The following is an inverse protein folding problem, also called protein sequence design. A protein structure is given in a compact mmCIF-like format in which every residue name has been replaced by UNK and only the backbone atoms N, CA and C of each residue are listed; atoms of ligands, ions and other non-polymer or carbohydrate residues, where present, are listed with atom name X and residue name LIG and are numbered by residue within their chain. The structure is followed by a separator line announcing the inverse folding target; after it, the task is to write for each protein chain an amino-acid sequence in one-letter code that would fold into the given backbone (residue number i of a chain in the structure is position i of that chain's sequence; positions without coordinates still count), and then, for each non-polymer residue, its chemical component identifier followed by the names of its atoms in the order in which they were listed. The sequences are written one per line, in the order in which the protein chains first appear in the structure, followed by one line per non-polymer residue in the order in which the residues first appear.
data_IF_288585375372
#
_entry.id   IF_288585375372
#
_cell.length_a   1.000
_cell.length_b   1.000
_cell.length_c   1.000
_cell.angle_alpha   90.00
_cell.angle_beta   90.00
_cell.angle_gamma   90.00
#
_symmetry.space_group_name_H-M   'P 1'
#
loop_
_entity.id
_entity.type
_entity.pdbx_description
1 polymer ?
#
# COMPACT_ATOMS: atom_id res chain seq x y z
N UNK A 1 54.07 45.08 9.23
CA UNK A 1 52.78 44.59 9.47
C UNK A 1 52.37 43.82 7.52
N UNK A 2 52.81 43.82 6.25
CA UNK A 2 52.69 43.09 5.79
C UNK A 2 53.48 42.08 5.30
N UNK A 3 54.44 41.55 5.71
CA UNK A 3 55.36 40.21 5.90
C UNK A 3 55.09 39.38 6.77
N UNK A 4 54.21 39.75 7.91
CA UNK A 4 54.01 38.80 8.77
C UNK A 4 52.27 38.28 8.05
N UNK A 5 51.64 38.82 7.13
CA UNK A 5 50.14 38.45 6.41
C UNK A 5 50.77 37.38 5.72
N UNK A 6 52.01 37.82 4.67
CA UNK A 6 52.33 36.69 4.01
C UNK A 6 52.74 35.50 4.23
N UNK A 7 53.56 35.52 5.62
CA UNK A 7 53.48 34.40 5.94
C UNK A 7 52.47 33.56 6.55
N UNK A 8 51.93 33.97 6.71
CA UNK A 8 50.19 33.19 7.11
C UNK A 8 49.68 32.37 6.05
N UNK A 9 49.70 33.33 5.16
CA UNK A 9 48.77 33.13 4.03
C UNK A 9 49.49 31.68 3.14
N UNK A 10 50.74 31.92 3.08
CA UNK A 10 51.58 31.12 2.67
C UNK A 10 51.63 29.58 3.35
N UNK A 11 51.56 29.19 5.06
CA UNK A 11 51.13 28.41 5.67
C UNK A 11 49.97 27.92 5.58
N UNK A 12 48.56 28.76 4.85
CA UNK A 12 47.48 28.20 4.81
C UNK A 12 47.43 27.99 3.65
N UNK A 13 48.02 28.21 2.33
CA UNK A 13 47.54 27.36 1.31
C UNK A 13 48.27 26.19 1.07
N UNK A 14 49.55 26.21 1.82
CA UNK A 14 50.18 24.67 2.25
C UNK A 14 49.74 23.53 2.79
N UNK A 15 49.00 24.03 3.70
CA UNK A 15 47.93 23.19 4.57
C UNK A 15 46.75 22.80 3.50
N UNK A 16 46.44 23.64 2.60
CA UNK A 16 44.99 22.70 1.64
C UNK A 16 45.73 21.71 0.91
N UNK A 17 46.97 21.89 0.35
CA UNK A 17 47.47 20.94 -0.75
C UNK A 17 48.14 19.84 0.53
N UNK A 18 48.94 19.81 1.66
CA UNK A 18 49.45 18.86 2.66
C UNK A 18 48.03 17.79 3.20
N UNK A 19 46.67 18.46 3.35
CA UNK A 19 45.46 17.97 3.49
C UNK A 19 44.97 17.68 2.44
N UNK A 20 45.13 17.41 1.35
CA UNK A 20 44.24 16.58 -0.41
C UNK A 20 42.72 17.07 0.01
N UNK A 21 41.97 17.92 0.02
CA UNK A 21 40.89 18.03 -0.52
C UNK A 21 40.38 16.41 -0.98
N UNK A 22 40.04 15.92 -0.27
CA UNK A 22 39.36 14.75 -0.66
C UNK A 22 37.91 14.71 -1.14
N UNK A 23 38.12 15.17 -2.29
CA UNK A 23 36.93 15.57 -3.07
C UNK A 23 36.19 13.68 -3.66
N UNK A 24 35.14 13.60 -3.08
CA UNK A 24 34.14 12.45 -4.23
C UNK A 24 34.58 12.58 -5.12
N UNK A 25 35.03 11.60 -5.72
CA UNK A 25 35.49 11.19 -7.10
C UNK A 25 34.31 10.96 -7.89
N UNK A 26 34.76 11.52 -9.37
CA UNK A 26 33.22 11.72 -10.23
C UNK A 26 32.56 9.34 -10.14
N UNK A 27 34.11 9.13 -10.56
CA UNK A 27 33.83 7.40 -10.75
C UNK A 27 32.96 6.78 -9.48
N UNK A 28 33.14 7.18 -8.09
CA UNK A 28 32.52 6.94 -7.52
C UNK A 28 30.83 7.24 -7.11
N UNK A 29 30.58 8.26 -7.71
CA UNK A 29 29.40 8.89 -7.76
C UNK A 29 28.78 7.91 -9.03
N UNK A 30 29.60 7.67 -9.74
CA UNK A 30 28.74 6.80 -11.36
C UNK A 30 28.72 5.43 -11.05
N UNK A 31 30.28 4.36 -10.02
CA UNK A 31 29.74 3.19 -9.48
C UNK A 31 28.56 2.80 -8.80
N UNK A 32 28.07 3.59 -7.79
CA UNK A 32 26.93 4.12 -6.69
C UNK A 32 25.27 4.27 -7.65
N UNK A 33 25.23 5.07 -8.54
CA UNK A 33 24.34 5.02 -9.35
C UNK A 33 23.79 3.94 -10.09
N UNK A 34 25.03 3.33 -10.78
CA UNK A 34 25.41 1.67 -11.25
C UNK A 34 24.75 0.82 -10.65
N UNK A 35 25.12 0.52 -9.21
CA UNK A 35 24.36 -0.63 -8.27
C UNK A 35 23.01 0.00 -7.98
N UNK A 36 22.81 0.94 -7.63
CA UNK A 36 21.26 1.33 -7.33
C UNK A 36 20.56 1.40 -8.75
N UNK A 37 21.06 1.62 -9.97
CA UNK A 37 20.18 1.06 -11.20
C UNK A 37 19.86 -0.44 -11.34
N UNK A 38 21.06 -1.36 -10.50
CA UNK A 38 20.66 -2.75 -10.68
C UNK A 38 19.84 -3.14 -9.79
N UNK A 39 19.73 -2.53 -8.43
CA UNK A 39 18.45 -3.07 -7.41
C UNK A 39 17.58 -2.43 -7.73
N UNK A 40 17.36 -1.40 -8.08
CA UNK A 40 16.10 -0.70 -8.52
C UNK A 40 15.32 -1.25 -9.96
N UNK A 41 16.07 -2.18 -10.60
CA UNK A 41 15.25 -2.77 -11.56
C UNK A 41 15.04 -4.19 -11.29
N UNK A 42 15.22 -5.04 -10.40
CA UNK A 42 14.87 -6.17 -9.54
C UNK A 42 13.88 -5.38 -8.89
N UNK A 43 13.46 -4.19 -8.03
CA UNK A 43 13.07 -4.15 -6.65
C UNK A 43 11.45 -3.68 -7.53
N UNK A 44 11.43 -3.19 -8.35
CA UNK A 44 10.14 -2.74 -9.20
C UNK A 44 9.01 -3.55 -9.62
N UNK A 45 9.62 -4.88 -10.04
CA UNK A 45 8.69 -5.68 -11.27
C UNK A 45 7.88 -6.47 -9.27
N UNK A 46 8.68 -6.98 -8.59
CA UNK A 46 8.68 -7.39 -7.24
C UNK A 46 7.76 -6.73 -6.64
N UNK A 47 7.88 -5.29 -6.41
CA UNK A 47 6.53 -4.40 -5.37
C UNK A 47 5.51 -4.13 -5.82
N UNK A 48 5.43 -4.36 -7.57
CA UNK A 48 4.12 -4.24 -8.32
C UNK A 48 3.16 -5.17 -7.87
N UNK A 49 3.53 -6.65 -7.64
CA UNK A 49 3.30 -8.35 -7.57
C UNK A 49 2.82 -7.96 -6.07
N UNK A 50 3.64 -7.59 -5.09
CA UNK A 50 3.44 -7.52 -3.30
C UNK A 50 1.87 -6.31 -3.60
N UNK A 51 1.90 -5.34 -4.18
CA UNK A 51 0.72 -4.40 -4.04
C UNK A 51 -0.62 -4.86 -4.20
N UNK A 52 -0.81 -6.07 -5.62
CA UNK A 52 -1.33 -6.36 -6.20
C UNK A 52 -2.12 -7.17 -5.50
N UNK A 53 -1.31 -8.14 -4.83
CA UNK A 53 -1.76 -9.68 -3.85
C UNK A 53 -2.09 -8.63 -2.79
N UNK A 54 -1.67 -7.93 -1.53
CA UNK A 54 -1.93 -7.05 -0.85
C UNK A 54 -3.12 -6.27 -0.63
N UNK A 55 -3.94 -6.14 -2.66
CA UNK A 55 -4.97 -5.23 -2.53
C UNK A 55 -5.51 -6.91 -2.40
N UNK A 56 -6.12 -7.43 -2.79
CA UNK A 56 -6.60 -9.05 -2.85
C UNK A 56 -6.93 -9.48 -1.74
N UNK A 57 -5.81 -9.25 -0.83
CA UNK A 57 -6.35 -9.67 0.50
C UNK A 57 -6.88 -9.13 1.69
N UNK A 58 -6.64 -7.56 0.79
CA UNK A 58 -7.33 -6.34 1.82
C UNK A 58 -8.97 -6.56 1.30
N UNK A 59 -9.41 -6.43 -0.18
CA UNK A 59 -10.81 -6.71 -0.46
C UNK A 59 -11.35 -7.94 -0.01
N UNK A 60 -10.42 -9.12 0.07
CA UNK A 60 -11.20 -10.65 0.43
C UNK A 60 -11.31 -10.25 2.40
N UNK A 61 -10.58 -9.62 2.80
CA UNK A 61 -10.88 -9.64 3.95
C UNK A 61 -11.89 -8.43 4.68
N UNK A 62 -11.79 -7.01 3.74
CA UNK A 62 -13.24 -6.60 3.88
C UNK A 62 -14.34 -7.09 3.62
N UNK A 63 -14.60 -7.95 2.65
CA UNK A 63 -16.09 -8.71 2.22
C UNK A 63 -16.09 -9.39 3.18
N UNK A 64 -15.24 -10.65 3.51
CA UNK A 64 -15.17 -11.61 4.84
C UNK A 64 -16.13 -10.63 6.54
N UNK A 65 -14.92 -10.02 6.65
CA UNK A 65 -15.52 -8.90 8.20
C UNK A 65 -16.84 -8.18 7.52
N UNK A 66 -17.52 -7.37 6.59
CA UNK A 66 -18.71 -6.85 6.29
C UNK A 66 -19.62 -8.10 6.27
N UNK A 67 -19.80 -9.72 5.48
CA UNK A 67 -20.44 -10.22 5.76
C UNK A 67 -20.43 -11.24 7.22
N UNK A 68 -19.52 -11.57 8.15
CA UNK A 68 -19.69 -11.70 9.19
C UNK A 68 -20.90 -10.58 9.97
N UNK A 69 -20.37 -8.83 9.90
CA UNK A 69 -21.06 -8.48 10.44
C UNK A 69 -22.59 -8.28 9.72
N UNK A 70 -22.75 -8.38 9.05
CA UNK A 70 -24.38 -8.24 8.15
C UNK A 70 -25.38 -9.55 9.10
N UNK A 71 -24.44 -10.51 9.28
CA UNK A 71 -24.42 -11.81 9.42
C UNK A 71 -24.89 -11.90 11.00
N UNK A 72 -24.56 -10.77 12.00
CA UNK A 72 -24.32 -10.91 13.11
C UNK A 72 -25.08 -9.60 13.28
N UNK A 73 -25.50 -8.79 12.66
CA UNK A 73 -26.73 -8.32 12.55
C UNK A 73 -28.20 -8.58 12.15
N UNK A 74 -28.33 -9.75 11.82
CA UNK A 74 -29.46 -10.17 11.44
C UNK A 74 -29.67 -11.33 12.75
N UNK A 75 -28.38 -11.80 12.81
CA UNK A 75 -29.31 -12.49 14.00
C UNK A 75 -29.18 -12.68 15.62
N UNK A 76 -29.22 -10.94 15.60
CA UNK A 76 -29.41 -9.99 16.84
C UNK A 76 -30.61 -9.62 16.12
N UNK A 77 -31.55 -9.83 15.58
CA UNK A 77 -33.22 -9.67 15.17
C UNK A 77 -33.57 -8.37 14.53
N UNK A 78 -32.04 -7.64 13.69
CA UNK A 78 -32.18 -5.84 13.64
C UNK A 78 -32.38 -6.07 11.91
N UNK A 79 -32.59 -7.27 11.37
CA UNK A 79 -32.16 -7.57 9.85
C UNK A 79 -32.55 -6.47 8.85
N UNK A 80 -33.31 -5.29 8.85
CA UNK A 80 -33.78 -4.48 8.07
C UNK A 80 -32.99 -2.92 7.97
N UNK A 81 -32.04 -2.54 9.50
CA UNK A 81 -31.81 -1.77 9.30
C UNK A 81 -30.26 -1.10 9.57
N UNK A 82 -29.76 -2.62 10.14
CA UNK A 82 -28.04 -2.27 10.91
C UNK A 82 -27.47 -3.24 9.70
N UNK A 83 -27.80 -3.91 8.75
CA UNK A 83 -27.19 -4.26 7.70
C UNK A 83 -26.14 -3.08 6.63
N UNK A 84 -27.13 -2.03 6.28
CA UNK A 84 -26.72 -0.80 5.78
C UNK A 84 -25.29 -0.30 6.56
N UNK A 85 -25.64 -0.07 8.22
CA UNK A 85 -24.69 0.31 8.79
C UNK A 85 -23.43 -0.60 8.92
N UNK A 86 -23.90 -1.27 9.17
CA UNK A 86 -22.37 -2.72 9.44
C UNK A 86 -21.28 -2.72 8.05
N UNK A 87 -22.25 -2.37 7.21
CA UNK A 87 -21.24 -2.58 5.94
C UNK A 87 -20.63 -0.97 6.06
N UNK A 88 -21.08 0.24 6.53
CA UNK A 88 -20.60 1.67 6.20
C UNK A 88 -19.49 1.57 7.15
N UNK A 89 -19.57 1.00 8.81
CA UNK A 89 -18.27 0.74 9.31
C UNK A 89 -17.38 0.74 8.57
N UNK A 90 -17.10 -0.85 7.87
CA UNK A 90 -16.21 -1.31 7.09
C UNK A 90 -15.47 -0.84 5.97
N UNK A 91 -16.38 0.43 5.49
CA UNK A 91 -15.93 0.97 4.44
C UNK A 91 -15.01 1.81 4.64
N UNK A 92 -13.82 1.92 3.80
CA UNK A 92 -12.32 2.90 3.32
C UNK A 92 -12.88 4.04 2.36
N UNK A 93 -12.08 5.29 2.37
CA UNK A 93 -12.39 5.91 0.87
C UNK A 93 -11.40 4.98 -0.20
N UNK A 94 -10.60 4.15 -0.52
CA UNK A 94 -10.50 3.00 -1.11
C UNK A 94 -11.22 1.54 -1.05
N UNK A 95 -12.10 1.34 -0.42
CA UNK A 95 -12.80 0.12 -0.08
C UNK A 95 -14.45 0.32 0.35
N UNK A 96 -15.06 -0.02 -0.86
CA UNK A 96 -16.26 0.09 -0.37
C UNK A 96 -17.23 -1.29 -0.48
N UNK A 97 -17.60 -0.94 0.31
CA UNK A 97 -19.23 -2.38 0.67
C UNK A 97 -19.97 -2.67 0.14
N UNK A 98 -20.90 -3.48 -0.27
CA UNK A 98 -22.31 -3.15 -0.72
C UNK A 98 -22.49 -4.64 -0.38
N UNK A 99 -24.04 -4.89 -0.90
CA UNK A 99 -24.83 -5.92 -0.86
C UNK A 99 -25.65 -6.06 -1.99
N UNK A 100 -26.21 -6.86 -2.66
CA UNK A 100 -27.18 -6.65 -4.04
C UNK A 100 -28.97 -6.68 -3.31
N UNK A 101 -29.16 -7.23 -2.12
CA UNK A 101 -30.55 -6.78 -0.62
C UNK A 101 -29.60 -7.08 0.11
N UNK A 102 -30.76 -6.42 1.32
CA UNK A 102 -30.62 -6.76 2.52
C UNK A 102 -31.46 -8.10 3.09
N UNK A 103 -30.34 -9.13 3.51
CA UNK A 103 -30.62 -10.74 3.39
C UNK A 103 -31.96 -10.40 4.81
N UNK A 104 -32.54 -11.14 4.87
CA UNK A 104 -33.42 -11.98 5.99
C UNK A 104 -32.78 -13.05 6.92
N UNK A 105 -32.22 -13.49 6.05
CA UNK A 105 -31.59 -14.81 6.82
C UNK A 105 -29.93 -14.55 6.63
N UNK A 106 -28.76 -15.70 7.85
CA UNK A 106 -27.42 -15.45 7.63
C UNK A 106 -27.38 -16.63 6.45
N UNK A 107 -27.86 -17.41 6.16
CA UNK A 107 -27.98 -18.18 4.90
C UNK A 107 -27.76 -17.27 3.45
N UNK A 108 -28.65 -16.04 3.42
CA UNK A 108 -28.67 -15.23 2.21
C UNK A 108 -27.53 -13.86 2.03
N UNK A 109 -26.49 -13.61 3.12
CA UNK A 109 -25.63 -13.26 3.52
C UNK A 109 -24.96 -13.23 1.59
N UNK A 110 -24.32 -12.21 1.64
CA UNK A 110 -23.32 -12.21 0.51
C UNK A 110 -22.89 -10.23 0.26
N UNK A 111 -21.52 -10.02 0.68
CA UNK A 111 -21.41 -8.92 0.28
C UNK A 111 -19.88 -8.58 -0.33
N UNK A 112 -20.04 -7.58 -1.27
CA UNK A 112 -18.79 -7.25 -2.35
C UNK A 112 -18.44 -6.33 -1.78
N UNK A 113 -17.11 -6.24 -1.72
CA UNK A 113 -16.11 -5.15 -1.36
C UNK A 113 -15.59 -5.08 -2.99
N UNK A 114 -15.50 -3.71 -3.12
CA UNK A 114 -14.92 -2.57 -4.19
C UNK A 114 -13.91 -1.92 -4.20
N UNK A 115 -13.02 -2.26 -4.61
CA UNK A 115 -11.67 -1.30 -4.84
C UNK A 115 -10.40 -1.70 -5.76
N UNK A 116 -9.63 -0.83 -5.37
CA UNK A 116 -8.65 -0.69 -6.64
C UNK A 116 -8.59 -1.74 -8.28
N UNK A 117 -9.83 -1.09 -8.55
CA UNK A 117 -10.27 -1.70 -9.74
C UNK A 117 -10.78 -3.02 -9.64
N UNK A 118 -11.04 -3.51 -8.65
CA UNK A 118 -11.37 -4.93 -8.26
C UNK A 118 -12.76 -5.57 -7.90
N UNK A 119 -13.05 -6.32 -7.32
CA UNK A 119 -14.27 -6.87 -6.53
C UNK A 119 -14.39 -7.98 -6.28
N UNK A 120 -14.86 -8.34 -4.74
CA UNK A 120 -14.89 -9.84 -4.52
C UNK A 120 -16.04 -9.72 -3.33
N UNK A 121 -16.51 -10.97 -3.34
CA UNK A 121 -17.60 -11.21 -2.25
C UNK A 121 -17.26 -12.21 -1.21
N UNK A 122 -18.07 -12.05 -0.21
CA UNK A 122 -17.89 -13.00 0.97
C UNK A 122 -19.26 -12.62 1.28
N UNK A 123 -19.52 -14.46 1.60
CA UNK A 123 -20.75 -14.84 2.70
C UNK A 123 -21.32 -16.28 2.08
N UNK A 124 -22.79 -16.64 2.45
CA UNK A 124 -22.72 -17.85 2.63
C UNK A 124 -23.95 -17.80 1.23
N UNK A 125 -24.10 -17.14 0.63
CA UNK A 125 -24.75 -16.60 -0.60
C UNK A 125 -24.00 -16.41 -1.94
N UNK A 126 -22.50 -16.20 -1.71
CA UNK A 126 -22.33 -15.89 -3.15
C UNK A 126 -21.58 -17.05 -3.38
N UNK A 127 -21.64 -17.10 -4.55
CA UNK A 127 -21.35 -18.22 -5.83
C UNK A 127 -19.69 -18.08 -5.85
N UNK A 128 -19.30 -19.18 -6.37
CA UNK A 128 -17.76 -19.81 -6.20
C UNK A 128 -17.36 -18.39 -7.13
N UNK A 129 -17.93 -18.35 -7.90
CA UNK A 129 -17.35 -17.18 -8.91
C UNK A 129 -17.25 -15.77 -8.46
N UNK A 130 -17.85 -15.54 -7.27
CA UNK A 130 -18.33 -13.98 -6.94
C UNK A 130 -17.14 -14.07 -5.68
N UNK A 131 -16.62 -14.98 -5.25
CA UNK A 131 -15.76 -15.15 -3.94
C UNK A 131 -13.81 -15.15 -4.69
N UNK A 132 -13.63 -15.23 -5.90
CA UNK A 132 -12.64 -14.38 -6.70
C UNK A 132 -12.61 -13.20 -7.01
N UNK A 133 -11.44 -13.04 -7.03
CA UNK A 133 -11.29 -11.54 -6.75
C UNK A 133 -11.23 -11.07 -8.23
N UNK A 134 -12.05 -10.53 -8.58
CA UNK A 134 -12.15 -10.45 -10.06
C UNK A 134 -11.81 -8.38 -10.72
N UNK A 135 -11.51 -8.00 -11.40
CA UNK A 135 -11.96 -6.93 -12.33
C UNK A 135 -13.03 -6.17 -12.10
N UNK A 136 -12.89 -4.99 -11.42
CA UNK A 136 -14.29 -4.06 -11.75
C UNK A 136 -14.49 -3.66 -13.18
N UNK A 137 -15.88 -3.90 -13.90
CA UNK A 137 -16.15 -3.09 -14.94
C UNK A 137 -15.90 -1.92 -14.98
#
# INVERSE_FOLDING_TARGET
MRATIKNYIESANRRREEEGEEGFSLIELIIVVVILGILVAIAIPIFGNIQSTAQDNALKAAAASGATAVAAAIADSDANSTAASAITKGSTTEIVLSEASVPATVDAVCVTATGFNKKVSAGPACTAASQSVTAAP
#
